data_IF_640434561790
#
_entry.id   IF_640434561790
#
_cell.length_a   1.000
_cell.length_b   1.000
_cell.length_c   1.000
_cell.angle_alpha   90.00
_cell.angle_beta   90.00
_cell.angle_gamma   90.00
#
_symmetry.space_group_name_H-M   'P 1'
#
loop_
_entity.id
_entity.type
_entity.pdbx_description
1 polymer ?
#
# COMPACT_ATOMS: atom_id res chain seq x y z
N UNK A 1 46.16 -15.50 12.11
CA UNK A 1 45.09 -16.24 12.05
C UNK A 1 44.12 -15.61 10.76
N UNK A 2 43.65 -16.23 9.69
CA UNK A 2 42.87 -15.45 8.84
C UNK A 2 41.47 -15.46 9.63
N UNK A 3 40.83 -13.45 9.06
CA UNK A 3 40.02 -13.35 9.78
C UNK A 3 38.97 -13.82 8.89
N UNK A 4 37.78 -14.33 9.48
CA UNK A 4 36.98 -15.27 8.54
C UNK A 4 35.80 -14.07 8.08
N UNK A 5 35.45 -14.06 6.65
CA UNK A 5 34.15 -13.15 6.35
C UNK A 5 32.85 -13.27 7.18
N UNK A 6 31.98 -11.95 7.12
CA UNK A 6 30.68 -12.59 7.61
C UNK A 6 29.70 -13.21 6.43
N UNK A 7 28.86 -14.55 6.34
CA UNK A 7 28.45 -14.52 5.38
C UNK A 7 27.31 -13.75 4.79
N UNK A 8 26.81 -12.87 5.91
CA UNK A 8 25.53 -12.02 5.32
C UNK A 8 26.02 -10.63 4.86
N UNK A 9 27.31 -9.74 5.10
CA UNK A 9 27.58 -8.62 4.94
C UNK A 9 28.86 -8.37 4.54
N UNK A 10 29.84 -9.66 4.98
CA UNK A 10 31.41 -9.44 4.41
C UNK A 10 32.53 -9.03 5.48
N UNK A 11 31.94 -8.53 6.37
CA UNK A 11 32.48 -7.52 7.13
C UNK A 11 33.46 -8.79 8.15
N UNK A 12 34.56 -8.30 8.84
CA UNK A 12 35.25 -9.28 9.50
C UNK A 12 34.83 -9.72 10.71
N UNK A 13 34.98 -11.08 10.71
CA UNK A 13 34.54 -11.67 11.99
C UNK A 13 34.81 -13.28 12.63
N UNK A 14 35.00 -13.31 13.82
CA UNK A 14 35.08 -14.97 14.32
C UNK A 14 34.03 -15.95 14.08
N UNK A 15 33.47 -15.79 14.36
CA UNK A 15 32.20 -16.32 13.73
C UNK A 15 31.31 -15.96 12.37
N UNK A 16 30.52 -17.29 11.78
CA UNK A 16 29.87 -17.54 10.35
C UNK A 16 28.97 -15.79 10.34
N UNK A 17 28.53 -15.34 11.53
CA UNK A 17 27.85 -13.60 10.90
C UNK A 17 28.61 -12.75 12.28
N UNK A 18 28.57 -11.59 12.08
CA UNK A 18 29.24 -10.39 12.72
C UNK A 18 28.13 -10.23 13.82
N UNK A 19 28.44 -9.41 14.62
CA UNK A 19 27.77 -9.27 15.92
C UNK A 19 26.49 -8.06 14.94
N UNK A 20 26.59 -7.50 14.42
CA UNK A 20 25.79 -6.55 13.83
C UNK A 20 24.56 -7.33 13.39
N UNK A 21 24.92 -8.37 12.07
CA UNK A 21 24.41 -9.27 12.09
C UNK A 21 23.10 -10.21 12.94
N UNK A 22 24.10 -10.52 14.06
CA UNK A 22 23.40 -11.23 15.32
C UNK A 22 22.10 -10.47 15.45
N UNK A 23 22.72 -9.16 16.35
CA UNK A 23 21.37 -8.23 16.71
C UNK A 23 20.25 -7.68 15.51
N UNK A 24 20.95 -7.82 14.69
CA UNK A 24 19.22 -7.62 13.56
C UNK A 24 18.85 -8.91 13.67
N UNK A 25 18.92 -10.00 13.29
CA UNK A 25 18.82 -11.14 13.14
C UNK A 25 17.69 -11.42 14.51
N UNK A 26 18.31 -11.27 15.81
CA UNK A 26 17.35 -11.37 17.35
C UNK A 26 16.16 -10.20 16.91
N UNK A 27 16.50 -9.27 16.52
CA UNK A 27 15.76 -7.73 16.28
C UNK A 27 14.24 -8.80 15.44
N UNK A 28 15.05 -9.16 14.23
CA UNK A 28 13.94 -9.39 13.38
C UNK A 28 13.12 -10.67 13.86
N UNK A 29 13.94 -11.84 14.54
CA UNK A 29 13.04 -13.02 15.19
C UNK A 29 11.87 -12.28 16.37
N UNK A 30 11.98 -11.33 17.01
CA UNK A 30 11.65 -11.01 18.06
C UNK A 30 10.46 -10.01 17.65
N UNK A 31 10.79 -9.36 16.38
CA UNK A 31 9.21 -9.04 15.87
C UNK A 31 8.73 -9.53 15.21
N UNK A 32 9.14 -11.07 14.81
CA UNK A 32 8.09 -11.97 14.59
C UNK A 32 7.12 -12.61 15.64
N UNK A 33 7.58 -12.63 16.82
CA UNK A 33 6.66 -13.15 17.83
C UNK A 33 6.07 -12.04 18.87
N UNK A 34 6.69 -10.44 18.92
CA UNK A 34 6.03 -9.75 19.47
C UNK A 34 6.45 -8.58 19.03
N UNK A 35 5.22 -7.62 18.70
CA UNK A 35 4.94 -6.31 18.47
C UNK A 35 5.71 -5.00 19.47
N UNK A 36 5.58 -3.95 19.26
CA UNK A 36 6.49 -2.92 19.64
C UNK A 36 5.44 -2.67 20.95
N UNK A 37 6.02 -2.24 22.03
CA UNK A 37 4.80 -1.49 23.38
C UNK A 37 4.56 -0.62 23.17
N UNK A 38 3.49 -0.50 23.43
CA UNK A 38 1.95 0.84 22.97
C UNK A 38 1.67 0.74 24.11
N UNK A 39 2.07 2.28 25.30
CA UNK A 39 1.38 2.62 26.28
C UNK A 39 1.90 1.43 27.59
N UNK A 40 3.10 0.54 27.03
CA UNK A 40 3.24 -0.61 28.48
C UNK A 40 2.72 -1.37 28.24
N UNK A 41 1.92 -1.47 27.35
CA UNK A 41 1.48 -2.95 26.69
C UNK A 41 1.92 -3.57 25.40
N UNK A 42 2.91 -5.27 25.48
CA UNK A 42 3.17 -5.67 23.91
C UNK A 42 1.85 -5.68 23.17
N UNK A 43 2.11 -5.33 21.49
CA UNK A 43 1.25 -5.62 20.78
C UNK A 43 1.59 -6.69 20.21
N UNK A 44 0.84 -7.32 19.24
CA UNK A 44 0.74 -8.37 18.47
C UNK A 44 2.02 -8.44 17.42
N UNK A 45 2.24 -9.61 17.31
CA UNK A 45 3.46 -10.12 16.75
C UNK A 45 3.27 -10.16 15.24
N UNK A 46 4.54 -9.85 14.23
CA UNK A 46 4.13 -10.01 12.58
C UNK A 46 3.71 -11.46 12.48
N UNK A 47 3.71 -12.17 12.82
CA UNK A 47 2.74 -13.47 12.89
C UNK A 47 1.40 -13.55 13.38
N UNK A 48 0.98 -12.71 14.00
CA UNK A 48 -0.14 -12.49 14.62
C UNK A 48 -1.22 -11.90 13.69
N UNK A 49 0.08 -10.69 13.18
CA UNK A 49 -0.91 -9.14 12.15
C UNK A 49 -0.89 -10.18 11.14
N UNK A 50 -0.31 -11.16 10.47
CA UNK A 50 -0.80 -11.89 9.51
C UNK A 50 -1.85 -12.70 9.32
N UNK A 51 -1.82 -13.38 10.85
CA UNK A 51 -3.09 -14.22 11.10
C UNK A 51 -4.07 -13.53 10.65
N UNK A 52 -4.47 -12.17 10.97
CA UNK A 52 -5.20 -11.57 11.43
C UNK A 52 -5.79 -10.62 9.95
N UNK A 53 -4.74 -11.05 9.39
CA UNK A 53 -5.20 -10.37 7.28
C UNK A 53 -5.70 -12.25 6.57
N UNK A 54 -5.25 -13.19 7.38
CA UNK A 54 -5.80 -14.04 6.81
C UNK A 54 -7.18 -14.37 7.41
N UNK A 55 -7.32 -14.22 8.80
CA UNK A 55 -9.18 -14.29 9.24
C UNK A 55 -9.93 -12.94 8.78
N UNK A 56 -9.20 -11.83 8.00
CA UNK A 56 -10.03 -10.48 7.88
C UNK A 56 -10.21 -9.79 9.44
N UNK A 57 -9.37 -9.96 10.52
CA UNK A 57 -9.53 -9.33 11.10
C UNK A 57 -8.97 -8.29 11.79
N UNK A 58 -8.06 -7.35 10.65
CA UNK A 58 -7.09 -6.55 10.76
C UNK A 58 -8.08 -5.38 10.77
N UNK A 59 -7.80 -4.32 11.52
CA UNK A 59 -8.69 -2.86 11.79
C UNK A 59 -7.99 -2.04 10.86
N UNK A 60 -8.77 -1.73 9.67
CA UNK A 60 -7.92 -0.93 9.13
C UNK A 60 -8.15 0.67 9.52
N UNK A 61 -6.75 0.91 9.62
CA UNK A 61 -6.43 1.93 10.14
C UNK A 61 -7.27 2.80 10.95
N UNK A 62 -6.17 4.10 11.54
CA UNK A 62 -7.17 5.03 12.64
C UNK A 62 -7.65 6.11 11.80
N UNK A 63 -7.59 6.36 10.26
CA UNK A 63 -8.90 6.88 9.55
C UNK A 63 -9.81 6.48 9.19
N UNK A 64 -10.83 6.44 10.09
CA UNK A 64 -12.28 6.33 9.89
C UNK A 64 -12.96 5.46 8.95
N UNK A 65 -12.40 4.07 8.46
CA UNK A 65 -13.03 3.99 7.50
C UNK A 65 -13.75 2.70 7.95
N UNK A 66 -15.26 3.35 8.27
CA UNK A 66 -16.18 2.35 8.74
C UNK A 66 -16.16 1.39 7.45
N UNK A 67 -16.56 -0.34 7.84
CA UNK A 67 -16.94 -1.57 6.70
C UNK A 67 -18.04 -1.03 6.55
N UNK A 68 -18.35 -0.68 5.05
CA UNK A 68 -19.69 -0.28 4.62
C UNK A 68 -20.67 -1.46 5.03
N UNK A 69 -21.65 -0.82 5.09
CA UNK A 69 -23.15 -1.30 5.54
C UNK A 69 -23.48 -2.56 4.49
N UNK A 70 -22.91 -3.75 4.67
CA UNK A 70 -23.30 -4.74 3.68
C UNK A 70 -21.71 -5.89 3.74
N UNK A 71 -20.49 -5.60 4.32
CA UNK A 71 -19.35 -5.85 4.70
C UNK A 71 -19.10 -6.80 6.17
N UNK A 72 -20.80 -6.96 6.45
CA UNK A 72 -21.14 -7.67 7.76
C UNK A 72 -21.30 -8.83 7.91
N UNK A 73 -21.35 -9.49 6.74
CA UNK A 73 -21.06 -10.96 6.79
C UNK A 73 -20.10 -10.91 6.15
N UNK A 74 -19.10 -11.99 7.30
CA UNK A 74 -17.80 -12.78 6.69
C UNK A 74 -18.07 -13.13 4.96
N UNK A 75 -16.74 -12.27 4.08
CA UNK A 75 -17.00 -12.87 2.67
C UNK A 75 -16.87 -14.60 2.88
N UNK A 76 -17.97 -15.26 2.02
CA UNK A 76 -17.72 -16.64 2.00
C UNK A 76 -17.03 -16.55 1.59
N UNK A 77 -16.06 -17.96 1.89
CA UNK A 77 -14.85 -18.52 1.51
C UNK A 77 -14.82 -18.98 0.20
N UNK A 78 -14.50 -17.22 -0.83
CA UNK A 78 -13.95 -17.77 -2.13
C UNK A 78 -12.39 -17.89 -1.87
N UNK A 79 -12.63 -18.85 -2.96
CA UNK A 79 -11.19 -19.95 -3.30
C UNK A 79 -10.34 -19.09 -3.85
N UNK A 80 -8.75 -19.42 -3.31
CA UNK A 80 -7.76 -18.72 -3.22
C UNK A 80 -7.75 -17.88 -5.28
N UNK A 81 -8.41 -17.51 -5.56
CA UNK A 81 -8.14 -16.97 -7.32
C UNK A 81 -8.32 -15.23 -6.72
N UNK A 82 -7.37 -14.71 -7.17
CA UNK A 82 -7.66 -13.35 -7.28
C UNK A 82 -7.06 -13.02 -8.95
N UNK A 83 -7.80 -12.30 -9.21
CA UNK A 83 -7.99 -11.90 -10.60
C UNK A 83 -7.19 -11.75 -11.67
N UNK A 84 -7.09 -12.57 -12.70
CA UNK A 84 -5.85 -13.60 -13.46
C UNK A 84 -4.81 -12.17 -14.11
N UNK A 85 -3.20 -12.33 -14.23
CA UNK A 85 -2.74 -10.68 -14.47
C UNK A 85 -3.09 -11.04 -15.89
N UNK A 86 -3.55 -9.59 -16.36
CA UNK A 86 -3.28 -9.10 -17.38
C UNK A 86 -1.95 -8.20 -18.35
N UNK A 87 -1.47 -9.03 -18.62
CA UNK A 87 -0.03 -8.03 -19.12
C UNK A 87 -0.31 -7.12 -20.28
N UNK A 88 -0.06 -5.53 -19.36
CA UNK A 88 0.21 -4.48 -19.85
C UNK A 88 0.39 -3.82 -21.19
N UNK A 89 0.80 -4.83 -21.79
CA UNK A 89 1.55 -4.97 -23.25
C UNK A 89 0.58 -5.46 -24.13
N UNK A 90 0.14 -6.75 -24.03
CA UNK A 90 -0.68 -7.27 -24.80
C UNK A 90 -2.15 -7.50 -24.48
N UNK A 91 -2.21 -7.24 -23.18
CA UNK A 91 -3.73 -6.99 -22.82
C UNK A 91 -4.33 -8.87 -22.58
N UNK A 92 -3.25 -10.08 -23.01
CA UNK A 92 -3.95 -11.04 -22.43
C UNK A 92 -3.88 -11.26 -20.70
N UNK A 93 -4.44 -12.45 -20.68
CA UNK A 93 -4.83 -12.74 -18.95
C UNK A 93 -3.89 -14.41 -19.12
N UNK A 94 -2.91 -14.42 -18.40
CA UNK A 94 -1.96 -14.95 -17.94
C UNK A 94 -2.68 -16.18 -17.24
N UNK A 95 -2.51 -17.38 -17.42
CA UNK A 95 -2.89 -18.84 -16.37
C UNK A 95 -2.83 -18.55 -15.25
N UNK A 96 -1.67 -18.04 -14.53
CA UNK A 96 -0.92 -17.39 -12.93
C UNK A 96 -2.28 -16.69 -12.56
N UNK A 97 -3.18 -17.58 -11.34
CA UNK A 97 -4.06 -16.78 -10.70
C UNK A 97 -3.05 -15.94 -9.96
N UNK A 98 -3.12 -14.64 -9.80
CA UNK A 98 -3.23 -13.58 -8.51
C UNK A 98 -3.66 -13.75 -8.02
N UNK A 99 -2.40 -14.69 -6.19
CA UNK A 99 -3.47 -14.99 -5.36
C UNK A 99 -3.74 -13.65 -4.68
N UNK A 100 -5.12 -13.82 -3.93
CA UNK A 100 -5.82 -12.68 -3.34
C UNK A 100 -4.86 -12.22 -2.06
N UNK A 101 -4.85 -10.74 -1.37
CA UNK A 101 -3.99 -10.60 0.06
C UNK A 101 -4.07 -11.61 1.16
N UNK A 102 -5.18 -12.36 1.23
CA UNK A 102 -5.36 -13.70 1.78
C UNK A 102 -4.60 -14.58 1.73
N UNK A 103 -4.54 -15.15 0.38
CA UNK A 103 -4.01 -16.34 0.07
C UNK A 103 -2.39 -16.40 0.16
N UNK A 104 -2.02 -14.80 -0.21
CA UNK A 104 -0.36 -14.51 0.09
C UNK A 104 -0.63 -14.89 1.45
N UNK A 105 -0.81 -13.96 2.20
CA UNK A 105 -0.24 -13.98 3.51
C UNK A 105 -0.80 -15.45 4.40
N UNK A 106 -1.81 -16.55 3.66
CA UNK A 106 -1.83 -17.81 4.06
C UNK A 106 -0.60 -18.50 3.60
N UNK A 107 -0.20 -18.77 2.46
CA UNK A 107 1.43 -18.74 1.79
C UNK A 107 2.34 -18.47 2.47
N UNK A 108 2.11 -17.40 3.08
CA UNK A 108 3.39 -16.57 4.50
C UNK A 108 3.27 -17.21 5.19
N UNK A 109 1.88 -17.33 6.19
CA UNK A 109 2.17 -18.27 7.35
C UNK A 109 2.69 -19.73 7.32
N UNK A 110 2.25 -20.18 5.78
CA UNK A 110 3.22 -21.87 5.74
C UNK A 110 4.77 -21.86 5.51
N UNK A 111 4.86 -20.83 4.85
CA UNK A 111 6.09 -20.66 4.86
C UNK A 111 6.79 -20.36 6.17
N UNK A 112 6.24 -19.11 6.78
CA UNK A 112 7.27 -19.23 8.22
C UNK A 112 6.70 -19.95 9.05
N UNK A 113 5.67 -21.14 9.10
CA UNK A 113 6.11 -21.97 9.83
C UNK A 113 7.11 -23.33 9.28
N UNK A 114 7.12 -23.87 8.30
CA UNK A 114 7.70 -24.51 8.01
C UNK A 114 9.31 -24.42 8.11
N UNK A 115 9.81 -22.33 7.42
CA UNK A 115 10.92 -22.14 8.32
C UNK A 115 11.49 -22.18 9.53
N UNK A 116 10.51 -21.83 10.03
CA UNK A 116 10.79 -21.62 11.90
C UNK A 116 11.22 -23.02 12.29
N UNK A 117 10.12 -24.30 11.99
CA UNK A 117 10.08 -24.88 12.61
C UNK A 117 11.41 -26.03 12.21
N UNK A 118 12.00 -25.81 10.94
CA UNK A 118 12.90 -26.26 10.33
C UNK A 118 14.02 -25.61 10.81
N UNK A 119 14.79 -24.37 11.35
CA UNK A 119 15.22 -24.21 11.82
C UNK A 119 15.68 -24.43 12.84
N UNK A 120 14.54 -24.10 14.18
CA UNK A 120 14.51 -24.91 14.96
C UNK A 120 14.87 -26.20 15.47
N UNK A 121 14.57 -27.65 14.57
CA UNK A 121 14.65 -28.80 14.11
C UNK A 121 16.34 -29.12 14.14
N UNK A 122 17.21 -28.12 13.31
CA UNK A 122 18.17 -28.06 12.90
C UNK A 122 19.10 -27.78 14.10
N UNK A 123 18.81 -27.18 14.11
CA UNK A 123 19.93 -26.08 15.33
C UNK A 123 19.79 -27.19 16.66
N UNK A 124 18.62 -28.11 17.32
CA UNK A 124 18.57 -29.08 18.00
C UNK A 124 18.99 -29.46 17.74
N UNK A 125 19.14 -30.60 16.58
CA UNK A 125 19.96 -32.19 15.76
C UNK A 125 21.41 -31.22 15.77
N UNK A 126 22.24 -30.56 15.00
CA UNK A 126 23.60 -29.93 15.38
C UNK A 126 24.30 -30.33 16.58
N UNK A 127 23.27 -29.67 17.52
CA UNK A 127 23.39 -29.61 19.04
C UNK A 127 23.17 -31.02 19.96
N UNK A 128 22.57 -32.07 19.50
CA UNK A 128 22.39 -33.13 20.31
C UNK A 128 21.08 -33.10 21.01
N UNK A 129 20.25 -31.55 21.16
CA UNK A 129 18.94 -31.28 22.29
C UNK A 129 17.71 -32.34 21.71
N UNK A 130 17.18 -32.71 22.29
CA UNK A 130 15.85 -33.17 22.48
C UNK A 130 15.12 -31.44 22.40
N UNK A 131 13.84 -31.60 21.64
CA UNK A 131 13.30 -30.32 20.74
C UNK A 131 12.14 -30.28 22.25
N UNK A 132 11.68 -31.02 22.93
CA UNK A 132 10.87 -30.75 24.04
C UNK A 132 11.27 -30.46 25.05
N UNK A 133 12.91 -30.88 25.54
CA UNK A 133 13.91 -30.40 26.13
C UNK A 133 14.48 -28.57 25.78
N UNK A 134 14.40 -28.51 24.63
CA UNK A 134 14.90 -26.87 24.29
C UNK A 134 13.45 -26.00 24.61
N UNK A 135 12.56 -26.26 24.70
CA UNK A 135 11.07 -25.72 24.64
C UNK A 135 10.74 -26.19 26.44
N UNK A 136 11.72 -26.91 26.91
CA UNK A 136 10.96 -26.93 28.97
C UNK A 136 9.75 -27.62 28.64
N UNK A 137 9.15 -28.87 27.42
CA UNK A 137 7.94 -29.26 27.43
C UNK A 137 8.00 -30.71 28.32
N UNK A 138 7.33 -31.33 29.01
CA UNK A 138 7.25 -32.81 29.06
C UNK A 138 5.94 -33.36 28.39
N UNK A 139 6.17 -34.76 27.93
CA UNK A 139 4.45 -34.96 27.25
C UNK A 139 3.42 -35.13 28.32
N UNK A 140 2.23 -35.02 27.83
CA UNK A 140 0.90 -34.84 28.49
C UNK A 140 0.89 -35.57 29.90
N UNK A 141 1.03 -37.27 29.49
CA UNK A 141 1.10 -38.12 30.03
C UNK A 141 1.93 -38.40 31.11
N UNK A 142 3.36 -37.66 31.60
CA UNK A 142 4.36 -37.41 32.43
C UNK A 142 3.64 -37.54 33.62
N UNK A 143 3.82 -37.83 34.80
CA UNK A 143 2.94 -38.54 35.86
C UNK A 143 4.68 -37.90 37.10
N UNK A 144 4.48 -36.76 37.66
CA UNK A 144 5.32 -36.18 38.55
C UNK A 144 5.36 -34.87 38.68
N UNK A 145 6.06 -34.66 39.42
CA UNK A 145 6.32 -32.82 39.73
C UNK A 145 7.37 -32.31 38.57
N UNK A 146 6.75 -31.32 38.23
CA UNK A 146 7.72 -30.31 37.21
C UNK A 146 8.77 -30.29 37.76
N UNK A 147 10.03 -29.78 37.01
CA UNK A 147 10.93 -28.65 37.51
C UNK A 147 10.70 -27.20 36.94
N UNK A 148 11.37 -26.42 37.62
CA UNK A 148 10.90 -25.15 37.79
C UNK A 148 11.09 -24.30 36.00
N UNK A 149 9.98 -23.91 35.57
CA UNK A 149 9.70 -23.29 34.19
C UNK A 149 9.51 -24.45 33.48
N UNK A 150 9.45 -25.56 33.82
CA UNK A 150 9.04 -26.53 32.63
C UNK A 150 7.52 -26.79 32.68
N UNK A 151 6.82 -27.14 31.33
CA UNK A 151 5.29 -27.26 31.17
C UNK A 151 4.79 -28.14 31.05
N UNK A 152 3.31 -29.10 31.15
CA UNK A 152 2.99 -30.23 30.20
C UNK A 152 2.38 -29.38 29.09
N UNK A 153 3.12 -30.27 28.01
CA UNK A 153 2.14 -30.40 26.73
C UNK A 153 1.11 -30.30 26.87
N UNK A 154 0.14 -29.54 25.69
CA UNK A 154 -1.29 -29.37 26.04
C UNK A 154 -2.03 -30.26 25.44
N UNK A 155 -1.29 -30.72 24.37
CA UNK A 155 -1.85 -31.22 23.03
C UNK A 155 -0.65 -32.68 23.04
N UNK A 156 -1.21 -33.58 22.91
CA UNK A 156 -0.38 -35.30 22.46
C UNK A 156 -0.79 -35.44 21.01
N UNK A 157 0.43 -35.46 19.75
CA UNK A 157 1.97 -34.75 19.82
C UNK A 157 1.78 -33.22 19.93
N UNK A 158 2.52 -32.75 20.62
CA UNK A 158 3.06 -31.49 21.08
C UNK A 158 3.91 -30.82 19.80
N UNK A 159 3.46 -29.84 19.08
CA UNK A 159 4.14 -29.03 18.00
C UNK A 159 4.18 -27.51 18.84
N UNK A 160 5.06 -27.10 18.44
CA UNK A 160 5.88 -25.74 18.51
C UNK A 160 5.27 -24.68 18.00
N UNK A 161 4.60 -23.68 18.26
CA UNK A 161 3.94 -22.61 17.95
C UNK A 161 4.95 -21.56 17.34
N UNK A 162 4.28 -21.10 15.90
CA UNK A 162 5.15 -19.98 15.26
C UNK A 162 5.96 -18.78 16.42
N UNK A 163 4.67 -18.29 17.01
CA UNK A 163 5.48 -17.27 17.73
C UNK A 163 6.52 -17.90 18.57
N UNK A 164 6.26 -19.11 19.35
CA UNK A 164 7.34 -19.73 20.49
C UNK A 164 8.20 -20.18 19.71
N UNK A 165 8.31 -20.40 18.51
CA UNK A 165 9.83 -20.67 17.50
C UNK A 165 10.56 -19.51 17.19
N UNK A 166 10.13 -18.41 16.93
CA UNK A 166 10.50 -17.62 16.73
C UNK A 166 11.04 -16.52 17.68
N UNK A 167 10.42 -16.78 18.67
CA UNK A 167 11.18 -16.15 20.41
C UNK A 167 12.37 -17.09 21.05
N UNK A 168 12.26 -18.42 20.57
CA UNK A 168 13.34 -19.44 21.12
C UNK A 168 14.16 -19.06 20.14
N UNK A 169 14.27 -19.17 19.26
CA UNK A 169 15.52 -18.53 17.66
C UNK A 169 15.82 -17.23 18.21
N UNK A 170 15.15 -16.44 19.06
CA UNK A 170 15.41 -15.03 18.84
C UNK A 170 16.86 -15.05 20.50
N UNK A 171 16.38 -15.87 21.61
CA UNK A 171 17.37 -16.16 22.48
C UNK A 171 18.63 -17.10 22.73
N UNK A 172 18.34 -17.98 21.08
CA UNK A 172 19.52 -18.74 20.85
C UNK A 172 20.10 -18.23 19.68
N UNK A 173 20.25 -16.90 18.94
CA UNK A 173 20.76 -16.53 17.97
C UNK A 173 22.53 -16.69 18.21
N UNK A 174 23.17 -16.26 19.02
CA UNK A 174 24.61 -16.84 19.51
C UNK A 174 24.74 -18.13 18.63
N UNK A 175 23.27 -19.50 18.94
CA UNK A 175 23.84 -20.39 18.88
C UNK A 175 24.06 -20.61 17.24
N UNK A 176 22.98 -19.66 16.57
CA UNK A 176 22.54 -19.63 15.10
C UNK A 176 24.18 -19.09 14.89
N UNK A 177 25.01 -18.15 15.46
CA UNK A 177 26.00 -17.62 14.62
C UNK A 177 27.40 -18.72 14.95
N UNK A 178 27.26 -19.41 15.52
CA UNK A 178 28.51 -20.61 15.70
C UNK A 178 28.16 -21.35 14.60
N UNK A 179 26.77 -21.69 13.67
CA UNK A 179 26.75 -22.76 12.66
C UNK A 179 26.64 -21.89 11.40
N UNK A 180 27.38 -22.91 10.88
CA UNK A 180 27.69 -22.64 9.17
C UNK A 180 27.01 -22.87 8.21
N UNK A 181 25.41 -22.58 8.42
CA UNK A 181 24.20 -22.41 8.07
C UNK A 181 23.71 -21.29 8.09
N UNK A 182 24.28 -20.44 9.35
CA UNK A 182 23.84 -19.20 9.83
C UNK A 182 23.59 -17.48 8.76
N UNK A 183 24.30 -18.36 7.86
CA UNK A 183 24.13 -16.78 6.72
C UNK A 183 23.30 -16.82 5.81
N UNK A 184 22.89 -18.41 5.59
CA UNK A 184 21.43 -18.93 5.12
C UNK A 184 20.04 -18.61 5.81
N UNK A 185 20.14 -18.70 6.87
CA UNK A 185 18.74 -18.72 8.29
C UNK A 185 19.04 -17.57 8.32
N UNK A 186 19.74 -16.44 8.23
CA UNK A 186 19.45 -15.26 8.61
C UNK A 186 19.15 -14.42 7.20
N UNK A 187 19.36 -15.21 5.74
CA UNK A 187 18.57 -14.71 4.64
C UNK A 187 17.68 -15.08 4.58
N UNK A 188 16.96 -16.12 4.82
CA UNK A 188 15.43 -16.78 5.03
C UNK A 188 14.57 -15.92 6.41
N UNK A 189 15.20 -15.26 6.93
CA UNK A 189 14.07 -14.56 8.44
C UNK A 189 14.19 -13.40 7.60
N UNK A 190 15.01 -12.25 7.20
CA UNK A 190 15.01 -11.26 6.41
C UNK A 190 14.58 -11.55 5.42
N UNK A 191 14.27 -12.17 4.26
CA UNK A 191 13.42 -12.23 3.36
C UNK A 191 11.76 -12.47 3.93
N UNK A 192 11.95 -13.50 4.35
CA UNK A 192 10.27 -13.52 5.50
C UNK A 192 9.73 -12.50 6.22
N UNK A 193 10.27 -11.65 7.41
CA UNK A 193 9.96 -10.55 7.27
C UNK A 193 9.79 -9.19 6.82
N UNK A 194 10.23 -9.13 5.83
CA UNK A 194 10.11 -8.06 4.56
C UNK A 194 9.18 -8.94 3.74
N UNK A 195 8.83 -10.19 3.20
CA UNK A 195 7.48 -10.55 2.90
C UNK A 195 6.46 -10.45 3.31
N UNK A 196 6.09 -10.36 4.91
CA UNK A 196 5.11 -10.59 5.92
C UNK A 196 5.29 -9.08 5.83
N UNK A 197 5.91 -7.93 6.39
CA UNK A 197 5.89 -6.82 6.20
C UNK A 197 4.92 -5.95 5.07
N UNK A 198 5.35 -6.50 4.08
CA UNK A 198 4.62 -5.75 2.44
C UNK A 198 3.41 -6.31 2.49
N UNK A 199 3.08 -7.39 3.03
CA UNK A 199 1.85 -8.10 3.24
C UNK A 199 0.84 -7.42 3.84
N UNK A 200 1.08 -7.05 5.08
CA UNK A 200 0.55 -6.67 6.12
C UNK A 200 0.21 -4.63 5.51
N UNK A 201 1.69 -4.64 5.45
CA UNK A 201 1.25 -2.63 4.90
C UNK A 201 0.73 -2.76 3.85
N UNK A 202 -0.42 -1.73 3.59
CA UNK A 202 -0.81 -1.55 2.29
C UNK A 202 0.66 -1.15 1.61
N UNK A 203 0.40 -0.77 0.35
CA UNK A 203 1.50 -0.46 -0.76
C UNK A 203 0.73 1.15 -0.67
N UNK A 204 1.56 1.73 -0.35
CA UNK A 204 1.39 3.42 0.29
C UNK A 204 0.72 3.93 -1.28
N UNK A 205 -0.50 4.59 -1.44
CA UNK A 205 -1.06 4.87 -2.66
C UNK A 205 0.12 6.11 -3.34
N UNK A 206 0.38 5.89 -4.60
CA UNK A 206 0.47 6.80 -4.88
C UNK A 206 0.05 7.86 -5.76
N UNK A 207 -0.25 9.31 -5.23
CA UNK A 207 -1.31 10.01 -6.22
C UNK A 207 -0.90 10.42 -7.48
N UNK A 208 -1.37 11.08 -8.25
CA UNK A 208 -0.95 12.11 -9.35
C UNK A 208 -0.73 13.49 -8.18
N UNK A 209 0.00 14.14 -8.38
CA UNK A 209 0.24 15.52 -7.85
C UNK A 209 -0.31 16.41 -8.69
N UNK A 210 0.66 16.78 -10.11
CA UNK A 210 0.43 17.68 -11.09
C UNK A 210 1.58 17.42 -12.28
N UNK A 211 1.93 18.51 -13.28
CA UNK A 211 3.01 18.74 -14.12
C UNK A 211 3.99 19.48 -13.06
N UNK A 212 5.62 19.07 -13.71
CA UNK A 212 6.68 19.55 -12.90
C UNK A 212 6.91 21.35 -13.37
N UNK A 213 6.48 22.05 -12.75
CA UNK A 213 6.60 23.63 -13.02
C UNK A 213 8.43 23.95 -13.33
N UNK A 214 9.11 23.33 -12.89
CA UNK A 214 10.85 23.60 -13.25
C UNK A 214 10.60 24.52 -14.31
N UNK A 215 10.96 25.24 -14.81
CA UNK A 215 11.91 26.07 -16.05
C UNK A 215 13.12 25.59 -16.33
N UNK A 216 13.18 25.13 -17.83
CA UNK A 216 14.40 24.48 -18.30
C UNK A 216 14.65 24.93 -19.26
N UNK A 217 16.06 25.67 -19.38
CA UNK A 217 16.37 26.64 -20.59
C UNK A 217 15.12 27.97 -20.91
N UNK A 218 15.23 28.78 -19.75
CA UNK A 218 15.06 30.36 -19.67
C UNK A 218 12.87 30.14 -20.36
N UNK A 219 12.83 29.54 -20.90
CA UNK A 219 11.39 29.54 -21.56
C UNK A 219 10.65 28.34 -21.17
N UNK A 220 10.84 27.24 -21.37
CA UNK A 220 9.80 25.91 -21.58
C UNK A 220 10.19 25.42 -19.78
N UNK A 221 8.39 24.81 -19.23
CA UNK A 221 8.16 24.12 -18.15
C UNK A 221 8.69 22.68 -17.94
N UNK A 222 8.75 21.80 -17.07
CA UNK A 222 9.57 20.55 -17.29
C UNK A 222 8.36 19.52 -17.86
N UNK A 223 7.16 20.38 -17.52
CA UNK A 223 6.19 19.12 -17.68
C UNK A 223 5.94 17.87 -17.47
N UNK A 224 6.90 17.51 -16.70
CA UNK A 224 7.00 15.88 -16.34
C UNK A 224 5.91 15.50 -15.44
N UNK A 225 4.99 14.65 -15.29
CA UNK A 225 3.90 14.00 -14.57
C UNK A 225 4.50 13.65 -13.17
N UNK A 226 4.57 14.45 -12.07
CA UNK A 226 4.83 13.72 -10.97
C UNK A 226 3.54 13.47 -9.78
N UNK A 227 4.53 11.72 -9.86
CA UNK A 227 3.46 11.22 -8.30
C UNK A 227 4.24 10.68 -7.22
N UNK A 228 3.63 10.98 -6.00
CA UNK A 228 4.04 10.58 -4.80
C UNK A 228 2.97 10.20 -3.89
N UNK A 229 3.57 9.43 -2.89
CA UNK A 229 2.51 9.17 -1.59
C UNK A 229 1.68 9.78 -1.22
N UNK A 230 0.98 9.16 -0.91
CA UNK A 230 -0.41 10.85 -0.31
C UNK A 230 0.27 11.77 0.95
N UNK A 231 1.56 10.87 1.76
CA UNK A 231 1.88 11.74 2.83
C UNK A 231 3.17 12.23 2.41
N UNK A 232 3.50 12.00 1.24
CA UNK A 232 5.20 12.54 0.80
C UNK A 232 4.68 14.65 0.99
N UNK A 233 5.43 15.11 1.66
CA UNK A 233 5.86 16.45 1.84
C UNK A 233 6.29 17.19 0.66
N UNK A 234 7.18 15.99 0.42
CA UNK A 234 8.22 16.66 -1.02
C UNK A 234 8.55 15.59 -2.25
N UNK A 235 8.18 16.03 -3.48
CA UNK A 235 8.51 14.95 -4.59
C UNK A 235 9.85 15.70 -5.18
N UNK A 236 10.80 14.89 -5.54
CA UNK A 236 11.83 14.73 -6.75
C UNK A 236 11.34 14.38 -8.33
N UNK A 237 11.35 15.40 -9.02
CA UNK A 237 10.78 15.37 -10.24
C UNK A 237 11.95 14.32 -10.63
N UNK A 238 12.18 13.50 -11.75
CA UNK A 238 13.00 12.21 -12.12
C UNK A 238 13.75 12.79 -13.60
N UNK A 239 12.90 13.97 -14.18
CA UNK A 239 13.35 14.59 -15.71
C UNK A 239 14.59 15.54 -15.38
N UNK A 240 14.15 16.56 -13.98
CA UNK A 240 14.82 18.03 -13.88
C UNK A 240 15.56 17.79 -12.56
N UNK A 241 15.28 16.79 -11.65
CA UNK A 241 16.12 16.22 -10.77
C UNK A 241 15.22 17.61 -9.75
N UNK A 242 14.59 18.71 -9.84
CA UNK A 242 14.35 19.39 -8.48
C UNK A 242 13.55 18.96 -7.69
N UNK A 243 13.63 19.24 -6.63
CA UNK A 243 12.82 19.06 -5.42
C UNK A 243 12.30 19.49 -5.28
N UNK A 244 10.69 19.55 -5.35
CA UNK A 244 9.07 20.34 -4.82
C UNK A 244 8.85 20.07 -3.69
N UNK A 245 7.44 20.76 -3.08
CA UNK A 245 6.54 20.42 -1.90
C UNK A 245 5.45 20.60 -2.58
N UNK A 246 4.88 19.08 -2.74
CA UNK A 246 3.71 18.61 -2.93
C UNK A 246 2.49 19.75 -3.27
N UNK A 247 2.35 20.67 -2.00
CA UNK A 247 1.33 20.63 -2.00
C UNK A 247 1.40 22.38 -2.97
N UNK A 248 2.12 22.69 -3.65
CA UNK A 248 2.52 23.54 -4.79
C UNK A 248 2.24 23.03 -5.65
N UNK A 249 2.83 21.78 -6.04
CA UNK A 249 2.35 21.21 -6.95
C UNK A 249 0.64 20.67 -7.44
N UNK A 250 0.40 20.54 -6.41
CA UNK A 250 -1.23 20.11 -6.44
C UNK A 250 -1.87 22.10 -6.60
N UNK A 251 -1.37 22.60 -5.74
CA UNK A 251 -1.59 23.82 -5.91
C UNK A 251 -2.09 24.79 -7.41
N UNK A 252 -0.59 24.53 -7.60
CA UNK A 252 -0.36 24.29 -9.54
C UNK A 252 -1.31 24.37 -10.40
N UNK A 253 -1.49 22.67 -10.43
CA UNK A 253 -2.25 21.99 -10.88
C UNK A 253 -3.15 22.05 -10.88
N UNK A 254 -3.86 22.43 -9.69
CA UNK A 254 -5.09 22.84 -9.67
C UNK A 254 -5.69 24.25 -9.85
N UNK A 255 -4.56 24.98 -10.24
CA UNK A 255 -5.22 26.59 -11.05
C UNK A 255 -5.02 26.53 -12.40
N UNK A 256 -4.18 25.57 -13.16
CA UNK A 256 -3.81 25.53 -14.45
C UNK A 256 -5.17 24.72 -14.56
N UNK A 257 -5.81 23.51 -14.25
CA UNK A 257 -6.89 23.38 -14.76
C UNK A 257 -8.32 23.94 -14.48
N UNK A 258 -7.99 24.85 -13.64
CA UNK A 258 -9.23 26.09 -13.02
C UNK A 258 -8.89 26.62 -14.92
N UNK A 259 -7.64 27.38 -15.39
CA UNK A 259 -7.22 28.17 -15.88
C UNK A 259 -7.91 27.69 -17.44
N UNK A 260 -7.58 26.45 -17.58
CA UNK A 260 -8.06 25.40 -18.93
C UNK A 260 -9.25 25.69 -19.80
N UNK A 261 -9.13 25.96 -21.30
CA UNK A 261 -10.39 25.65 -21.83
C UNK A 261 -10.32 24.67 -22.02
N UNK A 262 -11.88 24.11 -21.85
CA UNK A 262 -12.00 22.49 -21.77
C UNK A 262 -13.30 22.36 -22.65
N UNK A 263 -13.78 21.40 -23.37
CA UNK A 263 -14.35 21.23 -23.88
C UNK A 263 -15.88 20.43 -23.00
N UNK A 264 -16.79 20.50 -23.85
CA UNK A 264 -18.30 20.02 -22.76
C UNK A 264 -17.81 18.05 -22.12
N UNK A 265 -17.38 17.41 -22.73
CA UNK A 265 -17.21 16.07 -22.82
C UNK A 265 -15.73 16.12 -21.66
N UNK A 266 -15.04 17.05 -21.70
CA UNK A 266 -13.71 17.25 -21.00
C UNK A 266 -14.42 17.35 -19.32
N UNK A 267 -15.35 18.57 -19.13
CA UNK A 267 -16.06 19.12 -18.20
C UNK A 267 -16.47 17.96 -17.60
N UNK A 268 -17.71 17.18 -17.98
CA UNK A 268 -18.13 15.60 -17.22
C UNK A 268 -17.48 14.97 -17.08
N UNK A 269 -15.80 14.52 -17.74
CA UNK A 269 -14.39 13.40 -17.35
C UNK A 269 -13.83 13.93 -16.02
N UNK A 270 -13.89 15.65 -16.16
CA UNK A 270 -13.27 16.02 -15.15
C UNK A 270 -14.11 15.93 -13.74
N UNK A 271 -15.48 16.45 -13.77
CA UNK A 271 -16.62 15.99 -12.83
C UNK A 271 -16.38 14.68 -12.27
N UNK A 272 -16.28 13.93 -13.29
CA UNK A 272 -16.10 12.34 -12.72
C UNK A 272 -14.72 11.96 -11.65
N UNK A 273 -13.85 12.91 -12.38
CA UNK A 273 -13.05 12.52 -11.36
C UNK A 273 -12.64 13.24 -9.95
N UNK A 274 -13.86 14.15 -9.70
CA UNK A 274 -13.73 15.04 -8.32
C UNK A 274 -14.44 13.44 -7.26
N UNK A 275 -13.74 13.88 -5.90
CA UNK A 275 -13.91 13.31 -4.70
C UNK A 275 -16.06 13.52 -4.63
N UNK A 276 -16.64 12.71 -4.36
CA UNK A 276 -17.81 11.97 -4.18
C UNK A 276 -18.82 13.39 -3.86
N UNK A 277 -18.37 14.25 -2.32
CA UNK A 277 -18.35 15.30 -2.22
C UNK A 277 -18.76 16.34 -2.35
N UNK A 278 -17.82 16.06 -4.20
CA UNK A 278 -17.37 17.72 -4.87
C UNK A 278 -17.95 17.72 -6.24
N UNK A 279 -18.84 16.15 -6.49
CA UNK A 279 -19.11 15.67 -7.76
C UNK A 279 -20.54 16.32 -7.94
N UNK A 280 -21.01 17.42 -8.90
CA UNK A 280 -21.68 17.80 -9.75
C UNK A 280 -22.67 16.89 -10.39
N UNK A 281 -24.21 16.41 -9.87
CA UNK A 281 -25.02 15.55 -11.05
C UNK A 281 -24.60 15.96 -12.36
N UNK A 282 -24.74 14.64 -13.19
CA UNK A 282 -24.59 15.24 -14.02
C UNK A 282 -25.94 15.81 -14.92
N UNK A 283 -27.38 15.75 -14.43
CA UNK A 283 -28.15 16.37 -14.94
C UNK A 283 -28.30 17.98 -14.19
N UNK A 284 -27.98 18.30 -13.24
CA UNK A 284 -27.39 19.49 -13.13
C UNK A 284 -26.12 19.97 -13.90
N UNK A 285 -25.50 19.46 -14.11
CA UNK A 285 -23.92 20.23 -15.38
C UNK A 285 -25.34 20.56 -16.40
N UNK A 286 -25.74 19.60 -17.12
CA UNK A 286 -26.40 19.86 -18.02
C UNK A 286 -27.43 20.98 -18.22
N UNK A 287 -28.30 21.17 -16.91
CA UNK A 287 -29.25 22.21 -16.60
C UNK A 287 -28.15 23.08 -16.79
N UNK A 288 -27.48 23.69 -15.56
CA UNK A 288 -26.39 24.63 -16.04
C UNK A 288 -25.90 25.06 -17.36
N UNK A 289 -25.58 23.90 -18.14
CA UNK A 289 -25.00 24.34 -20.12
C UNK A 289 -26.82 25.19 -20.65
N UNK A 290 -27.28 24.37 -20.22
CA UNK A 290 -28.50 24.98 -21.26
C UNK A 290 -28.91 25.99 -20.50
N UNK A 291 -29.55 26.76 -19.13
CA UNK A 291 -29.87 27.80 -19.20
C UNK A 291 -28.14 28.72 -19.00
N UNK A 292 -27.04 28.71 -19.51
CA UNK A 292 -26.21 29.47 -19.60
C UNK A 292 -25.59 30.21 -18.60
N UNK A 293 -25.74 29.31 -17.46
CA UNK A 293 -25.00 29.55 -15.99
C UNK A 293 -23.74 29.67 -16.07
N UNK A 294 -23.43 28.62 -17.14
CA UNK A 294 -21.50 28.26 -17.05
C UNK A 294 -21.33 28.85 -18.12
N UNK A 295 -20.78 30.26 -18.52
CA UNK A 295 -20.41 31.09 -19.23
C UNK A 295 -19.69 29.90 -20.43
N UNK A 296 -19.69 30.76 -21.40
CA UNK A 296 -18.99 29.59 -22.59
C UNK A 296 -17.77 31.03 -22.51
N UNK A 297 -16.23 30.88 -22.61
CA UNK A 297 -15.51 31.24 -22.88
C UNK A 297 -14.63 30.97 -23.66
N UNK A 298 -14.93 30.45 -24.93
CA UNK A 298 -14.26 30.83 -25.94
C UNK A 298 -14.68 29.45 -27.13
N UNK A 299 -14.27 29.29 -28.04
CA UNK A 299 -14.92 28.38 -29.21
C UNK A 299 -14.04 27.79 -29.89
N UNK A 300 -13.42 26.30 -30.04
CA UNK A 300 -12.46 25.99 -30.79
C UNK A 300 -12.83 25.14 -31.83
N UNK A 301 -11.85 25.70 -32.95
CA UNK A 301 -12.09 25.74 -34.12
C UNK A 301 -12.37 24.34 -34.87
N UNK A 302 -12.80 23.84 -35.71
CA UNK A 302 -13.21 22.55 -36.87
C UNK A 302 -11.76 21.70 -36.68
N UNK A 303 -10.65 22.73 -36.83
CA UNK A 303 -9.62 22.23 -36.59
C UNK A 303 -9.07 21.20 -35.24
N UNK A 304 -9.52 21.50 -34.82
CA UNK A 304 -9.04 20.81 -33.18
C UNK A 304 -7.99 21.53 -32.29
N UNK A 305 -7.47 22.50 -32.90
CA UNK A 305 -5.88 23.22 -32.30
C UNK A 305 -6.25 24.77 -32.17
N UNK A 306 -6.90 25.66 -33.06
CA UNK A 306 -7.35 26.85 -32.66
C UNK A 306 -8.49 27.08 -32.23
N UNK A 307 -8.55 28.17 -31.24
CA UNK A 307 -9.70 28.66 -30.08
C UNK A 307 -9.42 30.02 -30.49
N UNK A 308 -10.91 30.54 -30.36
CA UNK A 308 -11.02 31.77 -30.91
C UNK A 308 -12.11 32.12 -29.42
N UNK A 309 -11.89 33.59 -28.94
CA UNK A 309 -13.33 34.22 -28.21
C UNK A 309 -14.70 34.35 -28.66
N UNK A 310 -15.00 34.70 -29.89
CA UNK A 310 -16.17 34.60 -30.08
C UNK A 310 -15.90 33.36 -31.82
N UNK A 311 -17.33 32.64 -31.96
CA UNK A 311 -17.70 31.99 -32.71
C UNK A 311 -17.78 32.36 -34.18
N UNK A 312 -16.74 31.63 -34.94
CA UNK A 312 -16.44 32.36 -36.73
C UNK A 312 -16.90 31.27 -37.03
N UNK A 313 -17.26 29.65 -36.95
CA UNK A 313 -18.10 28.65 -37.74
C UNK A 313 -18.64 28.06 -37.54
N UNK A 314 -19.86 27.61 -37.63
CA UNK A 314 -21.36 26.57 -37.11
C UNK A 314 -20.88 25.61 -36.62
N UNK A 315 -19.55 24.74 -37.08
CA UNK A 315 -18.82 23.85 -36.91
C UNK A 315 -18.06 23.84 -35.24
N UNK A 316 -17.82 25.09 -34.76
CA UNK A 316 -16.89 25.32 -33.80
C UNK A 316 -17.34 25.18 -32.63
N UNK A 317 -16.68 24.20 -31.56
CA UNK A 317 -17.04 23.92 -30.31
C UNK A 317 -17.14 24.61 -28.92
N UNK A 318 -17.94 24.99 -28.38
CA UNK A 318 -18.10 26.03 -27.16
C UNK A 318 -17.12 25.12 -26.04
N UNK A 319 -15.88 26.31 -25.69
CA UNK A 319 -14.99 25.74 -24.34
C UNK A 319 -15.86 26.70 -23.44
N UNK A 320 -15.37 25.87 -22.17
CA UNK A 320 -15.70 26.46 -20.90
C UNK A 320 -14.47 26.27 -19.77
N UNK A 321 -14.10 27.14 -18.78
CA UNK A 321 -13.72 26.56 -18.04
C UNK A 321 -14.30 25.85 -16.55
N UNK A 322 -13.50 25.13 -16.23
CA UNK A 322 -13.21 24.11 -14.90
C UNK A 322 -13.78 25.27 -13.97
N UNK A 323 -13.27 26.07 -13.66
CA UNK A 323 -13.08 26.92 -12.63
C UNK A 323 -14.51 27.75 -12.47
N UNK A 324 -15.15 28.17 -13.07
CA UNK A 324 -16.76 28.82 -13.34
C UNK A 324 -17.61 26.97 -12.77
N UNK A 325 -17.57 26.26 -13.10
CA UNK A 325 -17.76 25.44 -12.65
C UNK A 325 -18.33 24.90 -11.05
N UNK A 326 -16.45 24.98 -10.55
CA UNK A 326 -16.23 25.05 -8.82
C UNK A 326 -16.84 26.45 -8.41
N UNK A 327 -16.93 27.74 -9.23
CA UNK A 327 -17.60 28.83 -8.19
C UNK A 327 -19.16 28.88 -8.36
N UNK A 328 -19.74 28.43 -9.16
CA UNK A 328 -21.08 28.12 -9.58
C UNK A 328 -21.55 26.88 -8.29
N UNK A 329 -21.02 26.14 -8.14
CA UNK A 329 -20.88 24.91 -6.97
C UNK A 329 -20.99 25.27 -5.47
N UNK A 330 -19.65 26.27 -5.76
CA UNK A 330 -19.63 27.39 -4.13
C UNK A 330 -20.59 28.07 -3.91
N UNK A 331 -21.29 28.62 -4.98
CA UNK A 331 -22.71 29.59 -4.98
C UNK A 331 -24.11 28.91 -3.54
N UNK A 332 -24.05 28.58 -3.04
CA UNK A 332 -25.27 28.17 -2.02
C UNK A 332 -26.49 28.50 -2.74
N UNK A 333 -26.39 29.77 -3.64
CA UNK A 333 -27.87 30.20 -4.10
C UNK A 333 -27.60 30.22 -5.46
N UNK A 334 -28.26 29.58 -6.58
CA UNK A 334 -28.26 29.76 -8.49
C UNK A 334 -29.30 30.27 -7.87
N UNK A 335 -29.03 31.70 -9.13
CA UNK A 335 -30.16 32.58 -9.07
C UNK A 335 -30.92 31.77 -10.44
N UNK A 336 -32.28 31.45 -10.16
CA UNK A 336 -33.18 30.99 -10.60
C UNK A 336 -33.19 31.96 -12.27
N UNK A 337 -32.86 31.28 -12.81
CA UNK A 337 -32.92 32.61 -14.10
C UNK A 337 -34.29 32.59 -14.37
N UNK A 338 -34.22 34.37 -14.42
CA UNK A 338 -35.22 35.02 -15.57
C UNK A 338 -35.59 34.06 -16.46
N UNK A 339 -36.50 33.24 -16.91
CA UNK A 339 -37.23 32.43 -17.84
C UNK A 339 -37.40 33.51 -18.85
N UNK A 340 -36.26 33.50 -19.44
CA UNK A 340 -36.84 34.59 -20.78
C UNK A 340 -37.43 33.43 -21.89
N UNK A 341 -38.57 33.23 -21.51
CA UNK A 341 -39.36 32.42 -22.92
C UNK A 341 -39.36 33.39 -23.57
N UNK A 342 -38.37 32.64 -24.66
CA UNK A 342 -38.47 33.15 -26.13
C UNK A 342 -39.77 33.03 -26.42
N UNK A 343 -40.98 33.47 -26.69
CA UNK A 343 -42.22 33.04 -27.39
C UNK A 343 -41.96 32.98 -28.79
N UNK A 344 -41.88 31.74 -29.22
CA UNK A 344 -41.82 31.77 -30.50
C UNK A 344 -42.99 32.29 -31.19
N UNK A 345 -42.84 33.73 -31.90
CA UNK A 345 -44.16 34.39 -32.62
C UNK A 345 -44.60 33.57 -33.67
N UNK A 346 -45.91 33.41 -34.09
CA UNK A 346 -46.12 32.85 -35.27
C UNK A 346 -45.91 32.38 -36.34
#
# INVERSE_FOLDING_TARGET
MSQSQCQSCSAPTDLYICPRCVEELRAQLHSLAHGPEVNGRPTAGLLDNLADVVLKLTKLNANGGHRKKGDEMPVPYLPDVGKMVRDKKTGEETDEPVLSPQGRASQLLAQARNTLSTQVRDLCEHRGIDVMRAFRVVPADMVGPLMPGWRRASISPWVVSMPEAADWLACNVHAISCDEAAGQWRAEIDALVRAIKRTIDRPVRYELLGLCITQVDGSRTCDYALRAPEDAIEVRCPKCRTVRRCDTVRAQGQSDARKALITWDQVLETNKRQPDGWRVHERTLRDWRATGVIPIRGYLAADGKSHWVNRHSEDDKPLYKWGDVEQRRSQKRLPRGERKRTRAGR
#
